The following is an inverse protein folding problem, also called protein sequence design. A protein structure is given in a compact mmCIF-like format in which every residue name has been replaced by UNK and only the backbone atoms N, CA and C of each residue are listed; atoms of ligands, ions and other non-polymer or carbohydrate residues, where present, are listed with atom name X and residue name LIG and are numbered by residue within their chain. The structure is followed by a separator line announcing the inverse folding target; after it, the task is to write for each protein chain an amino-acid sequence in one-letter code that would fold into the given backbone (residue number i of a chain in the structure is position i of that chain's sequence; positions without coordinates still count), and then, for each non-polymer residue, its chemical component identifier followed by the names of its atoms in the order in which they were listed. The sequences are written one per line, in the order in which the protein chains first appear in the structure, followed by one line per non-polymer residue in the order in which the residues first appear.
data_IF_531513796689
#
_entry.id   IF_531513796689
#
_cell.length_a   1.000
_cell.length_b   1.000
_cell.length_c   1.000
_cell.angle_alpha   90.00
_cell.angle_beta   90.00
_cell.angle_gamma   90.00
#
_symmetry.space_group_name_H-M   'P 1'
#
loop_
_entity.id
_entity.type
_entity.pdbx_description
1 polymer ?
#
# COMPACT_ATOMS: atom_id res chain seq x y z
N UNK A 1 32.69 -15.76 34.52
CA UNK A 1 32.04 -14.57 33.85
C UNK A 1 31.85 -14.72 32.64
N UNK A 2 32.31 -15.59 31.90
CA UNK A 2 32.10 -15.69 30.08
C UNK A 2 30.89 -16.25 29.98
N UNK A 3 31.23 -17.42 30.22
CA UNK A 3 30.48 -18.68 30.14
C UNK A 3 28.48 -18.10 30.53
N UNK A 4 28.23 -17.65 31.75
CA UNK A 4 26.37 -16.59 31.62
C UNK A 4 26.35 -15.99 30.38
N UNK A 5 27.37 -14.84 29.97
CA UNK A 5 26.88 -14.15 29.22
C UNK A 5 26.78 -14.76 27.75
N UNK A 6 27.08 -15.90 27.42
CA UNK A 6 27.09 -16.78 26.20
C UNK A 6 25.72 -17.45 26.60
N UNK A 7 25.34 -18.05 27.65
CA UNK A 7 23.78 -18.42 27.73
C UNK A 7 22.61 -17.68 27.50
N UNK A 8 22.38 -16.28 27.76
CA UNK A 8 21.68 -15.21 27.60
C UNK A 8 21.61 -15.02 26.02
N UNK A 9 22.35 -15.06 25.34
CA UNK A 9 22.66 -14.66 23.73
C UNK A 9 21.93 -15.96 23.13
N UNK A 10 22.14 -17.39 23.14
CA UNK A 10 21.46 -18.51 23.25
C UNK A 10 20.30 -18.57 22.86
N UNK A 11 19.65 -18.23 24.68
CA UNK A 11 18.32 -18.22 25.14
C UNK A 11 17.72 -17.23 23.97
N UNK A 12 17.94 -15.88 23.92
CA UNK A 12 16.98 -14.92 22.85
C UNK A 12 17.07 -15.36 21.86
N UNK A 13 18.28 -16.04 21.47
CA UNK A 13 17.84 -16.33 19.39
C UNK A 13 17.30 -17.12 19.65
N UNK A 14 17.10 -18.30 20.68
CA UNK A 14 15.81 -19.39 19.97
C UNK A 14 14.34 -18.93 20.85
N UNK A 15 14.43 -17.65 21.59
CA UNK A 15 13.21 -17.03 22.21
C UNK A 15 12.61 -16.20 19.97
N UNK A 16 13.49 -15.73 19.69
CA UNK A 16 13.39 -15.41 18.54
C UNK A 16 12.64 -15.91 17.45
N UNK A 17 13.51 -17.42 17.76
CA UNK A 17 13.15 -18.52 16.33
C UNK A 17 12.28 -19.08 16.54
N UNK A 18 11.80 -19.03 17.59
CA UNK A 18 10.32 -19.58 18.30
C UNK A 18 8.98 -19.09 17.57
N UNK A 19 9.60 -17.45 18.30
CA UNK A 19 8.17 -15.97 17.70
C UNK A 19 8.13 -16.24 16.13
N UNK A 20 9.38 -16.48 15.47
CA UNK A 20 8.84 -16.66 14.06
C UNK A 20 7.95 -17.73 13.83
N UNK A 21 8.65 -19.08 14.29
CA UNK A 21 8.29 -20.51 13.57
C UNK A 21 6.57 -19.84 13.92
N UNK A 22 6.52 -19.66 15.06
CA UNK A 22 4.46 -19.93 15.60
C UNK A 22 3.86 -18.37 15.36
N UNK A 23 4.58 -17.40 14.43
CA UNK A 23 3.83 -16.30 13.82
C UNK A 23 3.42 -17.37 12.44
N UNK A 24 4.48 -17.71 11.97
CA UNK A 24 4.01 -18.70 10.64
C UNK A 24 2.87 -19.75 10.44
N UNK A 25 2.96 -20.47 11.80
CA UNK A 25 2.19 -21.80 11.71
C UNK A 25 0.89 -20.86 12.11
N UNK A 26 0.65 -19.86 12.36
CA UNK A 26 -0.59 -18.83 12.63
C UNK A 26 -0.97 -18.27 11.74
N UNK A 27 -0.50 -18.02 10.71
CA UNK A 27 -0.76 -17.27 9.17
C UNK A 27 -1.32 -18.24 8.66
N UNK A 28 -2.15 -19.71 8.09
CA UNK A 28 -2.92 -20.03 7.11
C UNK A 28 -4.58 -18.71 7.17
N UNK A 29 -3.98 -17.43 6.91
CA UNK A 29 -4.59 -17.11 6.11
C UNK A 29 -4.77 -17.23 4.57
N UNK A 30 -4.89 -18.08 3.79
CA UNK A 30 -5.13 -17.79 2.55
C UNK A 30 -6.35 -16.52 2.52
N UNK A 31 -5.41 -15.09 1.81
CA UNK A 31 -6.38 -14.13 1.66
C UNK A 31 -6.58 -14.73 -0.17
N UNK A 32 -8.23 -15.42 -0.10
CA UNK A 32 -8.39 -15.52 -1.18
C UNK A 32 -9.09 -13.65 -1.15
N UNK A 33 -8.76 -13.32 -2.00
CA UNK A 33 -9.72 -11.52 -2.61
C UNK A 33 -10.96 -11.92 -2.60
N UNK A 34 -11.66 -11.86 -1.39
CA UNK A 34 -13.01 -11.88 -1.09
C UNK A 34 -13.38 -10.25 -1.83
N UNK A 35 -14.01 -11.22 -3.11
CA UNK A 35 -15.16 -9.76 -3.53
C UNK A 35 -15.93 -9.16 -3.26
N UNK A 36 -16.07 -8.35 -2.15
CA UNK A 36 -17.76 -7.70 -1.68
C UNK A 36 -18.27 -7.28 -2.37
N UNK A 37 -19.55 -7.89 -2.67
CA UNK A 37 -20.47 -7.45 -4.18
C UNK A 37 -21.41 -6.08 -3.03
N UNK A 38 -20.94 -4.88 -3.12
CA UNK A 38 -21.79 -4.19 -2.39
C UNK A 38 -22.03 -2.61 -3.65
N UNK A 39 -22.72 -2.82 -4.49
CA UNK A 39 -23.63 -2.01 -5.90
C UNK A 39 -24.64 -2.25 -5.77
N UNK A 40 -25.83 -2.01 -4.53
CA UNK A 40 -26.96 -1.74 -4.47
C UNK A 40 -27.50 -0.18 -5.21
N UNK A 41 -28.31 -0.63 -5.83
CA UNK A 41 -29.15 0.24 -6.80
C UNK A 41 -30.16 -0.65 -7.32
N UNK A 42 -31.60 -0.07 -6.66
CA UNK A 42 -32.80 -0.52 -6.52
C UNK A 42 -33.49 -0.57 -7.59
N UNK A 43 -33.96 -1.79 -7.92
CA UNK A 43 -35.41 -1.85 -8.37
C UNK A 43 -36.27 -3.22 -8.33
N UNK A 44 -37.54 -3.32 -7.75
CA UNK A 44 -38.76 -4.15 -7.68
C UNK A 44 -38.42 -5.65 -8.05
N UNK A 45 -38.65 -5.81 -6.65
CA UNK A 45 -40.10 -7.61 -6.63
C UNK A 45 -39.76 -9.05 -7.19
N UNK A 46 -39.23 -9.86 -6.25
CA UNK A 46 -39.96 -10.86 -5.79
C UNK A 46 -38.75 -11.95 -4.77
N UNK A 47 -40.12 -12.48 -3.90
CA UNK A 47 -38.88 -13.56 -3.13
C UNK A 47 -38.63 -14.76 -3.52
N UNK A 48 -37.81 -15.00 -4.26
CA UNK A 48 -37.53 -16.22 -4.65
C UNK A 48 -36.46 -16.96 -3.35
N UNK A 49 -36.75 -17.83 -2.67
CA UNK A 49 -35.94 -18.85 -1.87
C UNK A 49 -34.69 -19.17 -1.78
N UNK A 50 -34.05 -18.87 -0.23
CA UNK A 50 -33.11 -18.89 0.04
C UNK A 50 -32.47 -20.23 -0.09
N UNK A 51 -31.88 -20.85 -1.04
CA UNK A 51 -30.72 -21.79 -1.52
C UNK A 51 -29.65 -21.83 -0.48
N UNK A 52 -29.58 -22.14 0.62
CA UNK A 52 -28.48 -22.65 1.43
C UNK A 52 -27.69 -23.11 0.79
N UNK A 53 -26.65 -23.35 0.26
CA UNK A 53 -25.71 -23.30 -0.41
C UNK A 53 -25.22 -24.77 0.47
N UNK A 54 -25.08 -26.19 0.30
CA UNK A 54 -25.04 -27.28 0.24
C UNK A 54 -23.12 -27.24 0.61
N UNK A 55 -22.57 -27.78 1.15
CA UNK A 55 -21.10 -28.17 1.44
C UNK A 55 -21.07 -28.78 0.47
N UNK A 56 -20.49 -29.17 -0.57
CA UNK A 56 -19.87 -30.33 -1.76
C UNK A 56 -20.21 -30.29 -2.91
N UNK A 57 -19.09 -29.71 -3.53
CA UNK A 57 -18.84 -29.93 -5.27
C UNK A 57 -17.36 -29.42 -5.35
N UNK A 58 -16.45 -30.82 -5.08
CA UNK A 58 -15.58 -30.41 -5.68
C UNK A 58 -14.90 -29.45 -6.87
N UNK A 59 -14.73 -28.58 -7.35
CA UNK A 59 -14.84 -28.12 -8.54
C UNK A 59 -14.13 -28.56 -9.29
N UNK A 60 -14.19 -29.05 -10.62
CA UNK A 60 -13.16 -29.77 -11.19
C UNK A 60 -12.73 -29.51 -12.51
N UNK A 61 -11.47 -28.99 -12.92
CA UNK A 61 -10.93 -28.26 -14.28
C UNK A 61 -12.04 -28.33 -15.38
N UNK A 62 -12.63 -29.95 -15.79
CA UNK A 62 -13.36 -30.28 -16.50
C UNK A 62 -14.65 -29.60 -16.77
N UNK A 63 -15.10 -29.11 -15.59
CA UNK A 63 -16.43 -29.25 -15.03
C UNK A 63 -16.32 -27.16 -14.83
N UNK A 64 -15.25 -26.85 -14.76
CA UNK A 64 -15.11 -25.23 -14.68
C UNK A 64 -14.91 -24.61 -16.00
N UNK A 65 -14.35 -25.41 -17.29
CA UNK A 65 -13.79 -25.18 -18.37
C UNK A 65 -15.30 -25.01 -19.13
N UNK A 66 -16.32 -26.02 -19.03
CA UNK A 66 -18.00 -26.42 -19.50
C UNK A 66 -18.34 -24.94 -19.16
N UNK A 67 -18.55 -23.93 -18.11
CA UNK A 67 -19.26 -22.92 -17.99
C UNK A 67 -18.28 -21.66 -18.38
N UNK A 68 -17.33 -21.63 -19.19
CA UNK A 68 -17.09 -20.47 -19.61
C UNK A 68 -17.65 -19.86 -20.64
N UNK A 69 -18.13 -18.85 -20.68
CA UNK A 69 -19.05 -18.14 -21.67
C UNK A 69 -18.27 -16.92 -22.18
N UNK A 70 -17.86 -17.00 -23.40
CA UNK A 70 -17.12 -16.07 -23.87
C UNK A 70 -18.11 -15.13 -25.12
N UNK A 71 -19.35 -15.89 -24.70
CA UNK A 71 -20.34 -15.11 -25.58
C UNK A 71 -21.15 -13.54 -25.21
N UNK A 72 -20.74 -13.77 -23.96
CA UNK A 72 -21.50 -12.50 -22.18
C UNK A 72 -20.69 -11.54 -22.69
N UNK A 73 -21.33 -10.38 -23.86
CA UNK A 73 -20.81 -9.13 -23.70
C UNK A 73 -20.91 -8.13 -23.12
N UNK A 74 -20.61 -8.85 -22.38
CA UNK A 74 -21.06 -7.73 -20.92
C UNK A 74 -19.92 -6.61 -20.35
N UNK A 75 -20.03 -5.61 -19.89
CA UNK A 75 -19.32 -4.24 -20.09
C UNK A 75 -18.21 -4.66 -18.93
N UNK A 76 -16.41 -4.89 -20.10
CA UNK A 76 -15.72 -5.06 -19.40
C UNK A 76 -15.16 -4.45 -18.14
N UNK A 77 -14.99 -5.44 -17.15
CA UNK A 77 -14.37 -5.76 -15.68
C UNK A 77 -13.37 -4.68 -15.96
N UNK A 78 -12.75 -2.90 -15.42
CA UNK A 78 -11.33 -2.50 -15.68
C UNK A 78 -11.11 -3.12 -14.35
N UNK A 79 -11.74 -3.20 -13.43
CA UNK A 79 -10.90 -3.45 -12.47
C UNK A 79 -10.05 -4.95 -12.67
N UNK A 80 -10.79 -5.67 -13.15
CA UNK A 80 -9.82 -7.15 -13.71
C UNK A 80 -9.00 -7.27 -14.36
N UNK A 81 -9.33 -6.33 -15.75
CA UNK A 81 -8.29 -5.68 -16.39
C UNK A 81 -7.13 -5.05 -15.89
N UNK A 82 -7.01 -4.21 -14.57
CA UNK A 82 -5.85 -3.60 -14.06
C UNK A 82 -5.39 -4.14 -13.38
N UNK A 83 -5.77 -5.75 -13.11
CA UNK A 83 -5.60 -6.64 -11.89
C UNK A 83 -4.12 -7.68 -12.85
N UNK A 84 -4.27 -7.89 -13.64
CA UNK A 84 -3.64 -8.93 -14.47
C UNK A 84 -2.00 -9.33 -13.99
N UNK A 85 -1.48 -7.79 -13.70
CA UNK A 85 -0.35 -7.99 -13.14
C UNK A 85 0.35 -9.19 -12.06
N UNK A 86 -0.79 -9.15 -11.25
CA UNK A 86 -1.01 -10.16 -10.21
C UNK A 86 -0.91 -11.40 -10.16
N UNK A 87 -1.20 -11.79 -11.39
CA UNK A 87 -1.47 -13.40 -11.70
C UNK A 87 0.10 -13.56 -12.54
N UNK A 88 0.81 -14.70 -12.47
CA UNK A 88 1.59 -15.21 -12.79
C UNK A 88 1.47 -15.59 -14.38
N UNK A 89 2.58 -15.36 -14.67
CA UNK A 89 2.64 -15.50 -16.49
C UNK A 89 3.67 -16.51 -17.18
N UNK A 90 3.36 -17.57 -18.33
CA UNK A 90 4.16 -18.72 -18.83
C UNK A 90 4.24 -18.02 -19.86
N UNK A 91 5.79 -17.01 -20.64
CA UNK A 91 5.13 -16.50 -21.04
C UNK A 91 4.26 -15.74 -21.87
N UNK A 92 3.77 -15.37 -22.82
CA UNK A 92 2.50 -14.45 -22.76
C UNK A 92 0.89 -15.24 -22.15
N UNK A 93 0.71 -16.13 -21.64
CA UNK A 93 0.01 -16.90 -20.88
C UNK A 93 -0.13 -16.47 -19.65
N UNK A 94 -1.43 -16.09 -18.93
CA UNK A 94 -1.87 -15.91 -17.92
C UNK A 94 -1.52 -17.32 -17.23
N UNK A 95 -1.39 -17.39 -16.10
CA UNK A 95 -1.77 -18.97 -15.09
C UNK A 95 -3.10 -18.45 -14.02
N UNK A 96 -4.12 -18.51 -14.60
CA UNK A 96 -5.55 -18.73 -13.39
C UNK A 96 -5.83 -19.96 -12.67
N UNK A 97 -5.83 -19.67 -10.91
CA UNK A 97 -6.44 -20.83 -10.58
C UNK A 97 -7.68 -20.70 -10.24
N UNK A 98 -8.83 -21.83 -11.22
CA UNK A 98 -10.21 -22.27 -11.23
C UNK A 98 -10.60 -21.84 -9.85
N UNK A 99 -10.53 -21.21 -8.68
CA UNK A 99 -10.55 -20.90 -7.60
C UNK A 99 -11.18 -19.46 -7.83
N UNK A 100 -10.28 -18.23 -8.79
CA UNK A 100 -10.71 -17.27 -9.03
C UNK A 100 -12.06 -16.91 -9.75
N UNK A 101 -12.58 -18.07 -9.98
CA UNK A 101 -13.85 -17.40 -10.76
C UNK A 101 -13.66 -17.77 -12.58
N UNK A 102 -14.82 -18.11 -13.13
CA UNK A 102 -15.16 -17.99 -14.41
C UNK A 102 -14.82 -16.66 -15.06
N UNK A 103 -14.98 -15.75 -14.37
CA UNK A 103 -15.42 -14.24 -14.53
C UNK A 103 -13.46 -13.64 -15.17
N UNK A 104 -12.91 -13.70 -14.22
CA UNK A 104 -11.39 -13.60 -14.09
C UNK A 104 -10.69 -14.31 -16.38
N UNK A 105 -11.08 -15.77 -15.66
CA UNK A 105 -10.73 -16.29 -17.29
C UNK A 105 -10.87 -16.35 -18.48
N UNK A 106 -12.39 -15.54 -18.67
CA UNK A 106 -13.43 -15.21 -19.61
C UNK A 106 -12.37 -13.62 -20.01
N UNK A 107 -12.18 -12.81 -19.38
CA UNK A 107 -11.58 -11.59 -19.35
C UNK A 107 -9.92 -11.88 -19.87
N UNK A 108 -9.99 -12.72 -19.24
CA UNK A 108 -8.04 -13.68 -20.01
C UNK A 108 -7.97 -13.97 -20.80
N UNK A 109 -9.14 -14.96 -21.44
CA UNK A 109 -9.32 -15.28 -22.57
C UNK A 109 -9.39 -13.93 -23.76
N UNK A 110 -10.54 -13.15 -23.28
CA UNK A 110 -10.58 -12.41 -24.28
C UNK A 110 -9.62 -10.59 -24.69
N UNK A 111 -8.75 -10.86 -23.54
CA UNK A 111 -7.10 -9.95 -23.61
C UNK A 111 -6.53 -10.84 -23.98
N UNK A 112 -5.88 -11.76 -24.07
CA UNK A 112 -4.81 -12.85 -24.50
C UNK A 112 -4.65 -13.51 -25.56
N UNK A 113 -6.14 -13.96 -25.47
CA UNK A 113 -6.18 -15.49 -26.17
C UNK A 113 -6.40 -16.27 -25.90
N UNK A 114 -5.36 -16.68 -25.03
CA UNK A 114 -5.48 -17.95 -24.02
C UNK A 114 -4.42 -17.82 -22.50
N UNK A 115 -4.98 -18.73 -22.02
CA UNK A 115 -4.77 -18.79 -20.06
C UNK A 115 -4.36 -20.28 -20.16
N UNK A 116 -3.51 -20.37 -18.88
CA UNK A 116 -2.94 -21.92 -18.54
C UNK A 116 -4.35 -21.66 -16.66
N UNK A 117 -4.97 -22.43 -17.22
CA UNK A 117 -5.75 -22.97 -16.15
C UNK A 117 -5.37 -24.02 -15.04
N UNK A 118 -5.45 -23.80 -13.76
CA UNK A 118 -4.62 -24.47 -12.74
C UNK A 118 -5.83 -24.96 -11.94
N UNK A 119 -5.85 -26.26 -11.57
CA UNK A 119 -6.61 -26.55 -10.31
C UNK A 119 -5.45 -27.35 -9.34
N UNK A 120 -5.38 -26.20 -8.34
CA UNK A 120 -4.46 -25.99 -6.86
C UNK A 120 -4.84 -27.69 -6.19
N UNK A 121 -6.14 -27.88 -6.01
CA UNK A 121 -6.65 -28.87 -5.10
C UNK A 121 -6.58 -30.45 -5.56
N UNK A 122 -6.71 -30.31 -7.67
CA UNK A 122 -6.82 -31.76 -7.69
C UNK A 122 -5.25 -31.62 -8.30
N UNK A 123 -4.27 -30.88 -8.62
CA UNK A 123 -3.19 -30.92 -9.07
C UNK A 123 -3.01 -31.05 -10.61
N UNK A 124 -3.84 -30.43 -11.55
CA UNK A 124 -4.12 -30.39 -12.62
C UNK A 124 -3.80 -28.70 -13.50
N UNK A 125 -3.43 -28.93 -14.31
CA UNK A 125 -3.46 -28.23 -15.36
C UNK A 125 -3.50 -27.85 -16.93
N UNK A 126 -4.21 -27.47 -17.35
CA UNK A 126 -4.96 -27.53 -18.99
C UNK A 126 -4.30 -25.96 -20.00
N UNK A 127 -3.88 -25.52 -20.98
CA UNK A 127 -3.91 -24.40 -21.63
C UNK A 127 -5.68 -24.80 -22.18
N UNK A 128 -6.14 -23.46 -21.98
CA UNK A 128 -7.41 -23.37 -22.49
C UNK A 128 -7.01 -22.18 -23.78
N UNK A 129 -7.85 -22.18 -25.03
CA UNK A 129 -7.78 -21.08 -25.82
C UNK A 129 -8.84 -20.25 -26.71
N UNK A 130 -8.90 -19.28 -26.83
CA UNK A 130 -10.25 -18.78 -27.78
C UNK A 130 -9.91 -18.26 -29.24
N UNK A 131 -10.25 -19.48 -29.62
CA UNK A 131 -10.19 -19.01 -31.48
C UNK A 131 -11.40 -19.22 -32.10
N UNK A 132 -12.18 -18.26 -33.05
CA UNK A 132 -13.04 -17.87 -33.36
C UNK A 132 -14.26 -18.24 -32.31
N UNK A 133 -14.22 -17.62 -30.91
CA UNK A 133 -15.42 -17.55 -30.08
C UNK A 133 -15.58 -18.48 -29.55
N UNK A 134 -14.77 -19.54 -30.12
CA UNK A 134 -14.97 -21.01 -28.98
C UNK A 134 -13.72 -21.87 -28.21
N UNK A 135 -14.21 -22.62 -27.56
CA UNK A 135 -13.02 -22.54 -26.40
C UNK A 135 -11.74 -24.03 -27.05
N UNK A 136 -10.44 -24.07 -27.16
CA UNK A 136 -10.15 -24.98 -27.43
C UNK A 136 -9.21 -25.36 -25.98
N UNK A 137 -8.86 -26.60 -25.84
CA UNK A 137 -8.58 -27.41 -24.12
C UNK A 137 -7.17 -28.47 -24.84
N UNK A 138 -6.30 -28.12 -24.09
CA UNK A 138 -4.72 -28.67 -24.83
C UNK A 138 -4.16 -29.18 -23.04
N UNK A 139 -4.04 -30.30 -22.84
CA UNK A 139 -2.79 -30.55 -21.85
C UNK A 139 -1.45 -29.83 -21.54
N UNK A 140 -1.47 -29.61 -20.28
CA UNK A 140 -0.09 -28.63 -20.19
C UNK A 140 1.39 -29.25 -19.55
N UNK A 141 2.12 -28.97 -20.76
CA UNK A 141 3.20 -30.49 -20.18
C UNK A 141 3.52 -29.45 -18.75
N UNK A 142 4.37 -28.19 -18.28
CA UNK A 142 4.54 -27.88 -17.61
C UNK A 142 3.67 -27.77 -16.79
N UNK A 143 2.85 -28.47 -15.89
CA UNK A 143 1.85 -28.80 -14.87
C UNK A 143 2.23 -28.57 -13.37
N UNK A 144 3.74 -28.88 -13.03
CA UNK A 144 4.36 -28.72 -12.15
C UNK A 144 4.40 -27.31 -11.77
N UNK A 145 5.04 -26.78 -13.16
CA UNK A 145 5.69 -25.29 -12.85
C UNK A 145 4.53 -24.12 -12.64
N UNK A 146 3.88 -24.36 -13.56
CA UNK A 146 2.23 -23.66 -13.65
C UNK A 146 1.57 -24.01 -11.91
N UNK A 147 1.62 -24.88 -10.93
CA UNK A 147 1.40 -25.39 -9.75
C UNK A 147 2.25 -23.92 -8.94
N UNK A 148 3.43 -24.33 -9.16
CA UNK A 148 4.52 -23.72 -8.40
C UNK A 148 3.95 -22.08 -8.68
N UNK A 149 4.19 -21.77 -9.94
CA UNK A 149 3.69 -20.49 -10.15
C UNK A 149 2.29 -19.61 -9.41
N UNK A 150 1.21 -20.40 -9.87
CA UNK A 150 0.26 -20.21 -8.75
C UNK A 150 0.29 -20.16 -7.34
N UNK A 151 1.26 -20.53 -6.27
CA UNK A 151 0.84 -20.98 -5.58
C UNK A 151 1.74 -19.72 -4.87
N UNK A 152 2.86 -18.91 -5.21
CA UNK A 152 3.30 -17.45 -4.70
C UNK A 152 2.28 -16.64 -4.29
N UNK A 153 2.96 -15.83 -3.60
CA UNK A 153 2.07 -14.30 -3.38
C UNK A 153 1.59 -13.42 -4.54
N UNK A 154 0.90 -13.37 -4.63
CA UNK A 154 0.96 -12.05 -5.74
C UNK A 154 1.35 -11.15 -5.77
N UNK A 155 1.85 -10.42 -4.68
CA UNK A 155 2.84 -9.66 -4.68
C UNK A 155 4.39 -9.74 -5.18
N UNK A 156 4.80 -10.76 -5.51
CA UNK A 156 6.34 -11.25 -5.92
C UNK A 156 5.74 -11.30 -7.43
N UNK A 157 4.30 -11.78 -7.46
CA UNK A 157 4.10 -11.70 -8.97
C UNK A 157 4.38 -10.08 -9.79
N UNK A 158 3.79 -9.17 -8.94
CA UNK A 158 3.96 -7.76 -9.36
C UNK A 158 5.49 -7.84 -9.51
N UNK A 159 5.92 -8.05 -8.94
CA UNK A 159 7.69 -7.53 -8.47
C UNK A 159 8.33 -8.05 -10.03
N UNK A 160 8.24 -9.34 -9.96
CA UNK A 160 8.55 -10.29 -11.38
C UNK A 160 8.10 -10.08 -12.79
N UNK A 161 6.95 -9.17 -12.57
CA UNK A 161 6.60 -8.38 -13.76
C UNK A 161 7.37 -6.91 -14.41
N UNK A 162 7.67 -6.33 -13.05
CA UNK A 162 8.30 -4.98 -12.99
C UNK A 162 9.89 -5.23 -13.96
N UNK A 163 10.66 -6.32 -13.14
CA UNK A 163 11.14 -6.57 -13.96
C UNK A 163 12.04 -7.15 -15.16
N UNK A 164 10.51 -8.13 -15.64
CA UNK A 164 9.95 -8.13 -17.01
C UNK A 164 9.94 -7.23 -17.91
N UNK A 165 9.05 -5.95 -17.79
CA UNK A 165 8.73 -5.18 -17.99
C UNK A 165 9.54 -4.04 -18.57
N UNK A 166 10.93 -3.75 -17.48
CA UNK A 166 11.79 -3.29 -17.75
C UNK A 166 12.54 -3.54 -19.19
N UNK A 167 12.64 -5.00 -18.99
CA UNK A 167 13.69 -5.89 -19.96
C UNK A 167 12.85 -5.61 -21.45
N UNK A 168 11.44 -5.72 -21.51
CA UNK A 168 10.63 -6.14 -22.69
C UNK A 168 9.48 -5.40 -22.67
N UNK A 169 9.23 -3.82 -23.09
CA UNK A 169 8.37 -2.85 -22.64
C UNK A 169 7.33 -3.58 -23.25
N UNK A 170 7.10 -4.57 -24.42
CA UNK A 170 6.14 -4.68 -25.24
C UNK A 170 5.45 -6.24 -24.07
N UNK A 171 5.83 -6.07 -23.10
CA UNK A 171 5.00 -7.19 -21.49
C UNK A 171 3.43 -7.27 -21.77
N UNK A 172 2.68 -8.40 -21.81
CA UNK A 172 1.45 -8.17 -21.98
C UNK A 172 0.69 -7.41 -21.05
N UNK A 173 1.36 -7.54 -19.99
CA UNK A 173 0.72 -6.83 -18.49
C UNK A 173 1.13 -5.25 -18.54
N UNK A 174 0.31 -4.58 -18.09
CA UNK A 174 0.11 -3.08 -17.92
C UNK A 174 0.36 -2.50 -16.44
N UNK A 175 1.32 -2.62 -15.91
CA UNK A 175 2.00 -2.25 -14.35
C UNK A 175 0.68 -1.10 -14.01
N UNK A 176 0.65 -0.86 -12.80
CA UNK A 176 -0.01 0.42 -12.33
C UNK A 176 0.64 1.45 -12.57
N UNK A 177 0.16 3.06 -12.85
CA UNK A 177 1.12 3.68 -12.63
C UNK A 177 1.97 4.12 -11.69
N UNK A 178 3.26 4.07 -11.41
CA UNK A 178 4.39 4.73 -10.83
C UNK A 178 3.02 5.50 -9.47
N UNK A 179 3.09 5.02 -8.24
CA UNK A 179 2.89 5.57 -7.10
C UNK A 179 3.51 6.82 -6.74
N UNK A 180 3.17 8.24 -6.89
CA UNK A 180 4.00 8.92 -6.41
C UNK A 180 4.79 8.82 -5.26
N UNK A 181 5.97 8.54 -4.89
CA UNK A 181 6.76 8.39 -3.84
C UNK A 181 7.38 9.46 -3.04
N UNK A 182 7.09 10.96 -3.67
CA UNK A 182 6.98 12.40 -2.86
C UNK A 182 7.00 12.37 -1.34
N UNK A 183 5.69 11.50 -0.49
CA UNK A 183 5.16 10.93 0.56
C UNK A 183 6.28 9.77 1.65
N UNK A 184 6.82 9.23 0.83
CA UNK A 184 7.51 7.76 1.43
C UNK A 184 8.66 9.02 1.84
N UNK A 185 9.21 8.03 3.20
CA UNK A 185 10.50 8.47 3.88
C UNK A 185 11.57 8.76 2.91
N UNK A 186 12.62 9.59 2.52
CA UNK A 186 13.60 9.69 1.86
C UNK A 186 14.79 10.16 2.47
N UNK A 187 16.30 9.54 1.99
CA UNK A 187 17.18 9.29 2.48
C UNK A 187 18.42 9.70 1.68
N UNK A 188 18.95 11.39 1.86
CA UNK A 188 19.71 12.23 0.59
C UNK A 188 18.48 12.16 -0.80
N UNK A 189 17.66 12.08 -0.80
CA UNK A 189 16.94 12.41 -2.25
C UNK A 189 16.29 11.35 -2.43
N UNK A 190 16.47 10.07 -2.12
CA UNK A 190 16.07 8.84 -2.63
C UNK A 190 15.07 8.17 -1.55
N UNK A 191 13.99 7.39 -2.30
CA UNK A 191 12.55 7.00 -0.91
C UNK A 191 13.68 5.90 -0.42
N UNK A 192 13.20 5.70 0.92
CA UNK A 192 13.80 4.77 1.68
C UNK A 192 13.24 3.31 1.08
N UNK A 193 12.05 3.64 0.92
CA UNK A 193 11.30 2.12 0.50
C UNK A 193 11.71 2.28 -1.07
N UNK A 194 12.88 1.84 -1.70
CA UNK A 194 11.88 1.57 -3.17
C UNK A 194 11.58 0.39 -3.51
N UNK A 195 10.78 0.29 -4.10
CA UNK A 195 10.36 -0.54 -5.20
C UNK A 195 11.53 -0.29 -6.30
N UNK A 196 12.30 -1.54 -6.29
CA UNK A 196 13.41 -1.95 -7.24
C UNK A 196 14.58 -1.31 -7.22
N UNK A 197 15.18 -0.60 -6.27
CA UNK A 197 16.30 -0.25 -6.05
C UNK A 197 17.44 -1.11 -5.42
N UNK A 198 18.39 -1.11 -6.74
CA UNK A 198 19.49 -2.19 -6.17
C UNK A 198 20.33 -1.77 -4.47
N UNK A 199 20.18 -2.73 -3.86
CA UNK A 199 20.99 -2.99 -2.56
C UNK A 199 22.16 -2.78 -2.94
N UNK A 200 22.92 -2.06 -3.25
CA UNK A 200 24.74 -2.00 -3.13
C UNK A 200 25.39 -1.87 -2.10
N UNK A 201 25.55 -2.67 -1.54
CA UNK A 201 26.39 -3.23 -0.62
C UNK A 201 27.47 -1.87 0.73
N UNK A 202 26.03 -1.37 1.02
CA UNK A 202 26.88 -0.97 2.60
C UNK A 202 25.47 -1.07 3.69
N UNK A 203 25.88 -2.69 4.37
CA UNK A 203 24.56 -3.32 4.73
C UNK A 203 24.17 -3.34 6.52
N UNK A 204 25.03 -2.21 7.58
CA UNK A 204 25.35 -1.86 8.31
C UNK A 204 24.41 -0.90 9.23
N UNK A 205 24.82 0.04 8.95
CA UNK A 205 24.68 2.05 9.16
C UNK A 205 23.21 2.05 8.45
N UNK A 206 22.52 0.99 7.14
CA UNK A 206 21.73 2.21 6.72
C UNK A 206 20.12 1.52 7.36
N UNK A 207 20.36 0.28 8.06
CA UNK A 207 19.65 -0.96 7.89
C UNK A 207 18.70 0.11 9.46
N UNK A 208 19.37 0.53 10.57
CA UNK A 208 18.84 1.04 11.27
C UNK A 208 18.80 2.68 11.06
N UNK A 209 18.95 3.27 10.43
CA UNK A 209 18.22 4.38 10.17
C UNK A 209 17.06 4.18 8.73
N UNK A 210 16.64 3.29 8.14
CA UNK A 210 15.41 3.10 7.89
C UNK A 210 14.62 2.51 8.26
N UNK A 211 14.95 1.72 9.02
CA UNK A 211 13.91 1.52 10.42
C UNK A 211 13.30 2.35 11.24
N UNK A 212 14.33 3.69 11.94
CA UNK A 212 13.94 4.88 12.66
C UNK A 212 13.57 5.77 11.77
N UNK A 213 13.61 6.21 10.35
CA UNK A 213 12.71 6.83 9.63
C UNK A 213 11.49 6.30 9.22
N UNK A 214 11.11 4.76 9.24
CA UNK A 214 10.01 4.38 8.73
C UNK A 214 8.89 4.63 10.10
N UNK A 215 9.77 4.69 11.43
CA UNK A 215 8.77 4.50 12.90
C UNK A 215 8.66 5.73 13.00
N UNK A 216 9.47 6.90 12.58
CA UNK A 216 9.47 8.47 12.69
C UNK A 216 7.80 8.97 11.63
N UNK A 217 8.26 8.24 10.68
CA UNK A 217 7.01 8.63 9.66
C UNK A 217 5.83 8.07 10.17
N UNK A 218 5.69 6.88 10.86
CA UNK A 218 4.23 6.59 11.50
C UNK A 218 4.23 7.30 12.35
N UNK A 219 4.85 7.57 13.66
CA UNK A 219 4.87 8.01 14.34
C UNK A 219 4.30 9.35 14.52
N UNK A 220 4.82 10.71 13.00
CA UNK A 220 4.26 11.54 12.71
C UNK A 220 3.18 11.33 12.28
N UNK A 221 2.44 10.39 11.50
CA UNK A 221 1.40 10.27 10.91
C UNK A 221 0.61 10.27 11.78
N UNK A 222 0.87 9.71 13.23
CA UNK A 222 -0.71 9.11 14.22
C UNK A 222 -0.29 10.96 15.00
N UNK A 223 1.09 11.40 15.35
CA UNK A 223 1.10 12.48 16.14
C UNK A 223 0.35 13.83 15.17
N UNK A 224 0.78 13.68 14.10
CA UNK A 224 -0.12 15.37 13.03
C UNK A 224 -1.30 14.79 12.44
N UNK A 225 -1.97 13.85 12.21
CA UNK A 225 -2.92 12.63 11.44
C UNK A 225 -2.79 13.49 10.23
N UNK A 226 -1.76 13.90 9.65
CA UNK A 226 -1.66 14.36 7.91
C UNK A 226 -0.60 13.82 7.58
N UNK A 227 -0.99 13.04 6.77
CA UNK A 227 0.30 12.50 5.77
C UNK A 227 1.49 13.47 4.87
N UNK A 228 0.65 14.80 4.81
CA UNK A 228 1.23 15.70 4.19
C UNK A 228 2.50 16.54 4.74
N UNK A 229 1.93 16.61 6.33
CA UNK A 229 3.26 16.78 7.36
C UNK A 229 4.46 15.44 7.79
N UNK A 230 3.98 14.51 7.39
CA UNK A 230 4.87 13.63 7.48
C UNK A 230 5.58 13.26 6.14
N UNK A 231 4.78 13.33 5.05
CA UNK A 231 5.83 13.62 4.21
C UNK A 231 6.63 15.13 3.81
N UNK A 232 6.36 16.06 4.69
CA UNK A 232 7.30 17.49 4.18
C UNK A 232 8.14 17.27 5.67
N UNK A 233 7.97 16.45 6.42
CA UNK A 233 9.12 15.89 7.29
C UNK A 233 10.19 15.70 7.08
N UNK A 234 9.55 14.12 6.36
CA UNK A 234 10.41 13.25 6.15
C UNK A 234 10.42 12.52 4.53
N UNK A 235 10.02 13.17 4.19
CA UNK A 235 9.48 13.04 2.31
C UNK A 235 10.74 13.63 1.63
N UNK A 236 10.59 14.10 0.45
CA UNK A 236 11.72 14.37 -0.88
C UNK A 236 12.45 15.49 0.01
N UNK A 237 13.63 16.14 -0.09
CA UNK A 237 13.90 17.38 0.70
C UNK A 237 13.48 18.45 -0.48
N UNK A 238 12.98 19.88 0.15
CA UNK A 238 12.44 20.71 -0.49
C UNK A 238 13.52 21.74 -0.89
N UNK A 239 14.14 22.13 -2.33
CA UNK A 239 14.98 23.01 -2.50
C UNK A 239 14.81 23.99 -1.89
N UNK A 240 15.42 25.19 -1.57
CA UNK A 240 15.75 26.39 -1.15
C UNK A 240 15.84 27.41 -2.66
N UNK A 241 15.02 28.09 -2.59
CA UNK A 241 14.69 29.50 -3.79
C UNK A 241 15.64 30.26 -3.30
N UNK A 242 17.17 30.99 -4.17
CA UNK A 242 16.91 32.52 -3.67
C UNK A 242 16.81 33.39 -3.55
N UNK A 243 15.36 33.47 -3.30
CA UNK A 243 14.24 34.49 -2.71
C UNK A 243 13.97 33.98 -1.50
N UNK A 244 14.17 35.08 -0.25
CA UNK A 244 13.77 34.71 1.30
C UNK A 244 12.64 35.40 1.46
N UNK A 245 11.86 34.42 1.68
CA UNK A 245 10.18 34.80 2.20
C UNK A 245 10.59 36.01 2.93
N UNK A 246 9.26 36.57 3.10
CA UNK A 246 8.76 38.27 4.01
C UNK A 246 8.42 37.59 5.55
N UNK A 247 8.69 36.44 5.81
CA UNK A 247 8.59 35.82 7.37
C UNK A 247 6.84 36.12 7.80
N UNK A 248 6.41 35.86 7.16
CA UNK A 248 4.52 36.21 7.62
C UNK A 248 4.50 34.83 7.88
N UNK A 249 2.92 34.13 8.29
CA UNK A 249 2.41 33.02 8.41
C UNK A 249 0.95 33.20 7.50
N UNK A 250 0.76 31.97 7.07
CA UNK A 250 -0.33 31.43 6.39
C UNK A 250 -0.87 30.55 7.65
N UNK A 251 -2.10 30.96 7.47
CA UNK A 251 -3.09 29.51 8.33
C UNK A 251 -3.34 28.54 7.67
N UNK A 252 -2.97 26.92 7.66
CA UNK A 252 -3.27 25.82 7.33
C UNK A 252 -4.41 25.30 8.32
N UNK A 253 -5.48 24.97 7.68
CA UNK A 253 -6.70 24.40 8.64
C UNK A 253 -6.59 22.93 8.15
N UNK A 254 -6.87 21.88 8.93
CA UNK A 254 -6.94 20.42 8.72
C UNK A 254 -8.66 20.81 9.32
N UNK A 255 -9.51 19.94 8.59
CA UNK A 255 -10.50 19.98 8.76
C UNK A 255 -11.09 18.47 8.38
N UNK A 256 -12.50 17.67 8.66
CA UNK A 256 -12.85 16.23 8.04
C UNK A 256 -12.93 16.36 6.75
N UNK A 257 -13.37 17.44 5.98
CA UNK A 257 -13.13 17.70 4.67
C UNK A 257 -11.91 18.20 3.21
N UNK A 258 -11.21 18.74 4.14
CA UNK A 258 -10.00 19.40 3.60
C UNK A 258 -8.92 18.55 4.33
N UNK A 259 -7.57 18.28 4.25
CA UNK A 259 -6.52 18.19 4.73
C UNK A 259 -5.36 18.79 3.39
N UNK A 260 -4.46 19.78 3.98
CA UNK A 260 -3.96 20.98 3.40
C UNK A 260 -2.47 19.64 2.50
N UNK A 261 -2.24 19.95 0.93
CA UNK A 261 -1.75 19.18 0.50
C UNK A 261 0.09 19.63 0.65
N UNK A 262 0.75 18.80 0.49
CA UNK A 262 2.18 18.48 0.61
C UNK A 262 3.03 19.85 -0.27
N UNK A 263 1.78 20.12 -1.40
CA UNK A 263 2.28 20.99 -2.31
C UNK A 263 1.79 22.34 -1.83
N UNK A 264 1.05 22.74 -1.21
CA UNK A 264 0.40 24.25 -0.21
C UNK A 264 1.27 23.99 1.10
N UNK A 265 1.83 22.90 1.73
CA UNK A 265 2.65 23.49 2.85
C UNK A 265 4.00 23.79 2.05
N UNK A 266 4.84 23.21 1.31
CA UNK A 266 5.84 23.77 0.42
C UNK A 266 5.88 25.48 -0.02
N UNK A 267 4.69 25.45 -0.56
CA UNK A 267 4.24 26.98 -1.32
C UNK A 267 4.09 27.82 -0.18
N UNK A 268 3.23 27.47 1.13
CA UNK A 268 3.50 28.50 2.18
C UNK A 268 4.59 28.73 3.09
N UNK A 269 5.47 27.63 3.24
CA UNK A 269 6.86 27.42 3.12
C UNK A 269 7.97 28.87 2.40
N UNK A 270 7.81 28.89 1.12
CA UNK A 270 8.56 29.40 0.10
C UNK A 270 8.05 30.89 -0.22
N UNK A 271 6.70 30.92 0.08
CA UNK A 271 6.44 32.66 -0.42
C UNK A 271 5.96 33.56 0.81
N UNK A 272 5.49 32.65 2.30
CA UNK A 272 5.47 33.54 3.78
C UNK A 272 6.87 32.66 4.45
N UNK A 273 7.37 31.98 4.17
CA UNK A 273 8.45 31.64 5.77
C UNK A 273 7.90 30.47 6.65
N UNK A 274 6.74 30.41 6.88
CA UNK A 274 6.18 29.71 7.59
C UNK A 274 4.52 29.39 7.37
N UNK A 275 3.65 28.59 8.29
CA UNK A 275 2.76 28.40 8.08
C UNK A 275 2.49 28.02 9.50
N UNK A 276 0.77 28.44 10.02
CA UNK A 276 0.22 28.12 11.61
C UNK A 276 -0.53 26.85 11.01
N UNK A 277 -0.82 25.38 11.48
CA UNK A 277 -1.17 24.38 11.25
C UNK A 277 -2.28 23.96 12.47
N UNK A 278 -3.74 24.23 12.00
CA UNK A 278 -4.81 23.56 13.23
C UNK A 278 -5.24 22.32 12.69
N UNK A 279 -5.01 21.77 13.82
CA UNK A 279 -6.00 19.95 13.73
C UNK A 279 -6.70 20.28 14.47
N UNK A 280 -7.75 19.91 14.40
CA UNK A 280 -9.06 19.98 15.59
C UNK A 280 -9.30 18.64 16.08
N UNK A 281 -8.75 17.74 15.66
CA UNK A 281 -8.80 16.22 16.34
C UNK A 281 -8.33 16.12 17.79
N UNK A 282 -9.42 15.38 18.84
CA UNK A 282 -9.16 15.81 20.51
C UNK A 282 -8.01 14.81 20.29
N UNK A 283 -7.46 13.57 19.55
CA UNK A 283 -5.97 12.90 19.76
C UNK A 283 -4.71 13.93 19.20
N UNK A 284 -4.60 15.22 18.82
CA UNK A 284 -3.63 15.60 18.15
C UNK A 284 -3.40 16.98 18.98
N UNK A 285 -1.85 16.76 18.60
CA UNK A 285 -1.22 17.96 20.02
C UNK A 285 -1.38 19.34 19.87
N UNK A 286 -2.50 19.43 19.05
CA UNK A 286 -3.09 21.10 18.98
C UNK A 286 -2.49 21.48 18.28
N UNK A 287 -2.59 22.98 18.00
CA UNK A 287 -2.09 23.65 16.81
C UNK A 287 -0.32 23.83 17.09
N UNK A 288 0.28 23.97 15.72
CA UNK A 288 1.10 24.14 15.65
C UNK A 288 1.86 25.17 14.64
N UNK A 289 3.32 25.35 14.90
CA UNK A 289 3.75 26.84 13.77
C UNK A 289 4.92 25.98 13.37
N UNK A 290 4.65 26.23 11.99
CA UNK A 290 6.08 25.29 11.05
C UNK A 290 6.72 26.47 10.40
N UNK A 291 7.81 26.62 10.56
CA UNK A 291 9.14 27.82 10.35
C UNK A 291 10.50 27.30 9.36
N UNK A 292 10.61 27.96 8.72
CA UNK A 292 11.98 27.56 7.94
C UNK A 292 12.93 27.99 9.03
N UNK A 293 14.39 27.35 8.80
CA UNK A 293 14.94 27.40 9.87
C UNK A 293 15.69 29.01 9.32
N UNK A 294 16.35 29.78 9.58
CA UNK A 294 17.21 30.71 9.03
C UNK A 294 18.89 30.08 8.94
N UNK A 295 18.84 29.68 7.61
CA UNK A 295 20.58 29.18 7.84
C UNK A 295 20.97 29.36 6.15
N UNK A 296 22.13 30.39 6.62
CA UNK A 296 22.23 31.09 4.95
C UNK A 296 23.12 29.86 4.41
N UNK A 297 22.15 28.87 4.18
CA UNK A 297 23.25 28.01 2.78
C UNK A 297 22.87 28.57 1.80
N UNK A 298 24.01 28.39 0.77
CA UNK A 298 23.45 28.75 -0.30
C UNK A 298 22.75 28.33 -1.06
N UNK A 299 22.54 28.69 -2.59
CA UNK A 299 21.55 27.97 -3.49
C UNK A 299 22.08 26.74 -4.21
N UNK A 300 20.91 26.22 -3.91
CA UNK A 300 21.32 24.58 -3.82
C UNK A 300 21.12 23.56 -2.29
N UNK A 301 21.00 24.09 -1.16
CA UNK A 301 20.56 23.57 0.14
C UNK A 301 19.23 23.16 0.33
N UNK A 302 18.68 22.26 0.77
CA UNK A 302 17.49 21.65 1.25
C UNK A 302 17.05 23.10 1.99
N UNK A 303 15.79 23.27 2.41
CA UNK A 303 14.89 23.80 3.44
C UNK A 303 15.16 23.03 5.06
N UNK A 304 15.54 23.89 5.78
CA UNK A 304 15.50 23.10 7.67
C UNK A 304 14.17 23.49 7.48
N UNK A 305 13.11 23.02 8.39
CA UNK A 305 12.05 23.63 9.21
C UNK A 305 12.14 22.42 10.47
N UNK A 306 11.68 24.10 11.23
CA UNK A 306 11.15 24.03 12.71
C UNK A 306 9.80 23.61 13.00
N UNK A 307 9.18 22.77 13.79
CA UNK A 307 7.96 22.65 14.48
C UNK A 307 8.01 23.21 15.54
N UNK A 308 7.04 23.77 16.02
CA UNK A 308 7.21 24.83 17.59
C UNK A 308 5.46 24.82 17.84
N UNK A 309 4.80 23.88 19.68
CA UNK A 309 3.56 24.14 19.32
C UNK A 309 3.02 25.84 19.48
N UNK A 310 1.93 25.95 19.12
CA UNK A 310 1.80 27.09 19.08
C UNK A 310 1.16 27.81 20.54
N UNK A 311 2.19 28.31 21.60
CA UNK A 311 1.90 29.05 22.82
C UNK A 311 1.05 29.58 22.95
N UNK A 312 -0.19 28.71 23.17
CA UNK A 312 -1.67 29.55 23.67
C UNK A 312 -1.27 30.38 25.11
N UNK A 313 -0.76 31.78 24.90
CA UNK A 313 -0.41 32.58 26.18
C UNK A 313 -1.89 32.11 27.30
N UNK A 314 -2.12 31.71 28.35
CA UNK A 314 -3.39 31.01 29.30
C UNK A 314 -3.76 32.67 28.85
N UNK A 315 -5.17 32.46 28.60
CA UNK A 315 -5.67 34.37 28.58
C UNK A 315 -5.68 34.37 29.98
N UNK A 316 -5.25 35.78 30.56
CA UNK A 316 -5.73 35.85 31.91
C UNK A 316 -6.77 35.81 32.91
N UNK A 317 -7.71 35.42 32.53
CA UNK A 317 -9.08 35.04 32.54
C UNK A 317 -9.67 33.55 32.89
N UNK A 318 -9.08 32.95 32.43
CA UNK A 318 -9.18 31.32 32.59
C UNK A 318 -8.69 30.92 33.73
N UNK A 319 -9.74 31.49 35.08
CA UNK A 319 -9.73 30.15 36.61
C UNK A 319 -10.03 28.91 35.70
N UNK A 320 -8.86 28.00 36.11
CA UNK A 320 -9.05 26.70 36.31
C UNK A 320 -10.59 26.62 37.08
N UNK A 321 -11.06 25.05 35.95
CA UNK A 321 -12.07 24.39 36.41
C UNK A 321 -12.50 24.34 38.29
N UNK A 322 -10.81 24.05 38.57
CA UNK A 322 -10.89 24.01 40.27
C UNK A 322 -10.71 24.98 40.63
N UNK A 323 -10.13 26.51 40.28
CA UNK A 323 -10.92 27.87 40.78
C UNK A 323 -12.44 28.09 40.93
N UNK A 324 -12.80 28.01 39.90
CA UNK A 324 -14.51 27.36 39.67
C UNK A 324 -15.37 27.02 40.88
N UNK A 325 -14.50 25.93 40.74
CA UNK A 325 -15.07 25.26 42.00
C UNK A 325 -14.97 25.33 43.62
N UNK A 326 -13.59 26.17 43.79
CA UNK A 326 -13.53 26.62 44.85
C UNK A 326 -14.54 27.98 45.06
N UNK A 327 -15.23 28.26 44.46
CA UNK A 327 -16.35 29.64 44.38
C UNK A 327 -17.04 29.45 45.01
N UNK A 328 -17.90 27.80 44.59
CA UNK A 328 -19.29 27.21 44.98
C UNK A 328 -19.03 26.72 46.64
N UNK A 329 -18.03 27.21 47.40
CA UNK A 329 -18.19 27.01 48.46
C UNK A 329 -18.02 27.41 49.86
N UNK A 330 -18.58 28.84 49.42
CA UNK A 330 -19.27 30.18 50.35
C UNK A 330 -20.71 29.97 50.54
#
# INVERSE_FOLDING_TARGET
MLLLRSLHCALAALCIAALVFMLECNATYKIIPVWSDDGASSSSSHPASGSRNAPGSVYRLDSFISRIDLSKGGQRNIALLNSFYRYPFDGDMPIIDIQAGTQAVEEALKQFGNVVLVDSVNQRAKRVEAQQGRIQTHDYAQTANALWLSSIDPEVHTFRHLTRNQANPNHPTRMPDPINTDHLPHIDGEPILTSGGRCNGRTHGLRIQQSLSEFLSLQTRVKYRSSAMASLLYGKPIPQDESWPNGQYVDLIQDPTRSPSRAEMIEALRTHGGFRFHDDHPSSSGSFEVRLRSNPAGAGTHMDISIEPIRVEPAANSLSVMDRLREFRL
#
